data_IF_550399218326
#
_entry.id   IF_550399218326
#
_cell.length_a   1.000
_cell.length_b   1.000
_cell.length_c   1.000
_cell.angle_alpha   90.00
_cell.angle_beta   90.00
_cell.angle_gamma   90.00
#
_symmetry.space_group_name_H-M   'P 1'
#
loop_
_entity.id
_entity.type
_entity.pdbx_description
1 polymer ?
#
# COMPACT_ATOMS: atom_id res chain seq x y z
N UNK A 1 26.48 -8.45 14.27
CA UNK A 1 26.56 -8.41 12.45
C UNK A 1 25.40 -7.85 12.09
N UNK A 2 24.91 -6.47 11.32
CA UNK A 2 24.01 -5.82 10.86
C UNK A 2 23.64 -6.51 10.26
N UNK A 3 22.67 -7.07 9.73
CA UNK A 3 21.94 -7.62 8.67
C UNK A 3 21.23 -7.20 8.05
N UNK A 4 21.78 -6.49 7.23
CA UNK A 4 21.09 -5.28 6.13
C UNK A 4 19.79 -5.41 5.45
N UNK A 5 19.45 -6.99 5.79
CA UNK A 5 18.79 -7.65 4.41
C UNK A 5 17.37 -6.89 4.54
N UNK A 6 16.17 -6.15 3.59
CA UNK A 6 15.32 -5.54 3.29
C UNK A 6 13.99 -7.07 3.46
N UNK A 7 14.59 -8.09 3.27
CA UNK A 7 13.67 -9.14 3.84
C UNK A 7 14.23 -10.34 3.87
N UNK A 8 13.75 -11.06 4.76
CA UNK A 8 13.95 -12.31 5.11
C UNK A 8 13.06 -13.40 5.39
N UNK A 9 13.14 -15.18 4.79
CA UNK A 9 12.02 -16.07 5.38
C UNK A 9 12.64 -16.69 6.33
N UNK A 10 12.12 -17.24 7.26
CA UNK A 10 12.31 -18.13 8.32
C UNK A 10 11.25 -19.45 8.14
N UNK A 11 12.18 -20.08 7.68
CA UNK A 11 11.54 -21.68 7.84
C UNK A 11 10.53 -22.21 9.10
N UNK A 12 11.06 -21.78 10.16
CA UNK A 12 11.23 -22.43 11.46
C UNK A 12 10.11 -21.90 11.66
N UNK A 13 9.56 -20.79 11.48
CA UNK A 13 8.41 -19.40 11.94
C UNK A 13 7.21 -19.66 10.68
N UNK A 14 8.14 -19.99 9.51
CA UNK A 14 6.83 -20.24 8.24
C UNK A 14 6.16 -18.54 8.00
N UNK A 15 7.21 -17.63 8.27
CA UNK A 15 6.88 -16.22 8.23
C UNK A 15 8.24 -15.47 7.21
N UNK A 16 7.63 -14.41 6.76
CA UNK A 16 8.03 -13.16 6.67
C UNK A 16 8.86 -12.25 7.57
N UNK A 17 10.55 -11.19 7.49
CA UNK A 17 10.23 -10.29 8.44
C UNK A 17 11.15 -8.97 7.10
N UNK A 18 10.08 -8.00 6.97
CA UNK A 18 10.30 -6.78 6.21
C UNK A 18 11.07 -5.96 6.72
N UNK A 19 11.81 -4.88 6.21
CA UNK A 19 12.44 -3.71 6.75
C UNK A 19 11.10 -2.80 6.68
N UNK A 20 11.08 -1.59 7.81
CA UNK A 20 10.10 -0.63 7.40
C UNK A 20 9.98 -0.12 6.22
N UNK A 21 11.11 0.02 5.65
CA UNK A 21 10.84 0.96 4.34
C UNK A 21 10.48 0.37 3.23
N UNK A 22 10.72 -1.25 2.98
CA UNK A 22 9.72 -2.09 2.33
C UNK A 22 8.53 -1.76 2.15
N UNK A 23 7.79 -2.22 3.87
CA UNK A 23 6.44 -2.02 4.06
C UNK A 23 6.10 -0.86 3.95
N UNK A 24 6.35 0.61 4.09
CA UNK A 24 6.13 1.69 3.77
C UNK A 24 6.48 1.83 1.95
N UNK A 25 6.95 1.14 1.50
CA UNK A 25 6.67 1.18 -0.19
C UNK A 25 6.02 0.62 -0.93
N UNK A 26 5.43 0.09 -0.34
CA UNK A 26 4.53 -1.37 -0.91
C UNK A 26 3.07 -0.80 -0.91
N UNK A 27 3.34 -0.22 0.76
CA UNK A 27 1.78 0.50 1.13
C UNK A 27 1.48 2.08 0.07
N UNK A 28 2.91 2.70 -0.30
CA UNK A 28 2.64 3.83 -1.07
C UNK A 28 2.46 3.42 -2.77
N UNK A 29 3.05 2.30 -2.96
CA UNK A 29 2.52 1.83 -4.27
C UNK A 29 1.13 1.50 -4.20
N UNK A 30 0.35 0.55 -3.76
CA UNK A 30 -1.13 0.08 -2.83
C UNK A 30 -1.63 1.26 -3.39
N UNK A 31 -1.85 2.45 -2.10
CA UNK A 31 -1.91 3.79 -2.11
C UNK A 31 -2.34 4.34 -3.35
N UNK A 32 -1.07 4.54 -3.95
CA UNK A 32 -1.70 5.59 -5.49
C UNK A 32 -2.11 4.59 -6.69
N UNK A 33 -2.01 3.70 -6.55
CA UNK A 33 -2.75 2.49 -7.21
C UNK A 33 -4.12 2.90 -7.37
N UNK A 34 -4.26 3.30 -6.14
CA UNK A 34 -6.04 3.13 -5.78
C UNK A 34 -6.81 4.40 -6.38
N UNK A 35 -5.70 5.47 -5.83
CA UNK A 35 -5.80 7.08 -6.49
C UNK A 35 -6.24 6.79 -8.16
N UNK A 36 -5.31 6.15 -8.91
CA UNK A 36 -4.85 5.84 -10.09
C UNK A 36 -6.90 5.12 -10.91
N UNK A 37 -6.99 4.41 -9.77
CA UNK A 37 -8.21 3.60 -9.72
C UNK A 37 -9.35 4.38 -9.62
N UNK A 38 -9.33 5.34 -8.84
CA UNK A 38 -10.45 6.62 -8.35
C UNK A 38 -10.15 7.64 -9.44
N UNK A 39 -9.73 7.85 -10.04
CA UNK A 39 -9.39 8.82 -10.89
C UNK A 39 -9.71 8.08 -12.67
N UNK A 40 -9.40 6.90 -12.97
CA UNK A 40 -9.75 5.92 -13.97
C UNK A 40 -11.57 5.47 -14.06
N UNK A 41 -12.08 5.56 -12.88
CA UNK A 41 -13.60 5.44 -12.35
C UNK A 41 -14.60 6.50 -12.87
N UNK A 42 -13.80 7.56 -12.46
CA UNK A 42 -14.74 9.17 -12.33
C UNK A 42 -14.11 10.15 -13.35
N UNK A 43 -12.85 9.93 -13.74
CA UNK A 43 -12.73 11.08 -15.21
C UNK A 43 -11.42 11.82 -13.98
N UNK A 44 -10.09 11.93 -14.56
CA UNK A 44 -9.33 12.57 -13.54
C UNK A 44 -9.33 14.32 -13.33
N UNK A 45 -9.99 14.97 -13.97
CA UNK A 45 -10.53 16.04 -13.61
C UNK A 45 -11.48 16.41 -12.69
N UNK A 46 -12.61 15.03 -12.43
CA UNK A 46 -13.64 15.36 -11.75
C UNK A 46 -13.23 14.80 -10.25
N UNK A 47 -12.11 13.84 -10.60
CA UNK A 47 -11.30 13.44 -8.85
C UNK A 47 -10.49 14.21 -8.65
N UNK A 48 -9.76 15.18 -9.11
CA UNK A 48 -9.30 16.13 -8.39
C UNK A 48 -9.85 17.69 -8.06
N UNK A 49 -10.69 17.65 -8.39
CA UNK A 49 -11.81 18.98 -8.26
C UNK A 49 -12.94 18.37 -7.03
N UNK A 50 -12.88 17.23 -6.71
CA UNK A 50 -13.94 16.17 -5.38
C UNK A 50 -12.83 16.32 -4.26
N UNK A 51 -11.37 15.88 -4.75
CA UNK A 51 -10.11 15.24 -4.09
C UNK A 51 -9.99 16.77 -3.60
N UNK A 52 -9.88 18.11 -4.19
CA UNK A 52 -9.24 19.27 -3.21
C UNK A 52 -10.48 19.46 -2.31
N UNK A 53 -12.13 19.40 -3.19
CA UNK A 53 -13.01 19.85 -2.23
C UNK A 53 -13.21 18.93 -0.63
N UNK A 54 -13.12 18.05 -0.87
CA UNK A 54 -12.85 16.93 0.58
C UNK A 54 -11.57 17.29 0.92
N UNK A 55 -10.69 17.84 0.55
CA UNK A 55 -9.22 18.45 1.67
C UNK A 55 -9.67 19.07 2.26
N UNK A 56 -10.20 20.16 1.33
CA UNK A 56 -10.58 21.17 1.95
C UNK A 56 -11.88 21.18 3.13
N UNK A 57 -12.95 20.35 2.86
CA UNK A 57 -14.00 20.38 3.65
C UNK A 57 -13.51 19.37 5.23
N UNK A 58 -12.48 18.16 5.01
CA UNK A 58 -12.77 17.38 5.83
C UNK A 58 -11.08 17.11 6.38
N UNK A 59 -10.21 17.84 6.15
CA UNK A 59 -8.94 17.57 5.89
C UNK A 59 -8.00 16.38 5.35
N UNK A 60 -6.70 15.89 5.25
CA UNK A 60 -6.21 15.15 3.96
C UNK A 60 -6.35 13.87 4.59
N UNK A 61 -6.42 13.56 5.65
CA UNK A 61 -6.69 12.28 6.77
C UNK A 61 -8.03 11.80 6.84
N UNK A 62 -8.66 12.17 6.59
CA UNK A 62 -10.24 12.16 6.25
C UNK A 62 -10.93 12.19 4.93
N UNK A 63 -10.01 12.62 4.09
CA UNK A 63 -10.61 12.93 2.71
C UNK A 63 -11.49 11.45 2.02
N UNK A 64 -12.02 10.98 1.51
CA UNK A 64 -12.98 9.81 1.07
C UNK A 64 -12.00 9.06 0.82
N UNK A 65 -11.22 9.48 -0.59
CA UNK A 65 -10.35 9.02 -1.54
C UNK A 65 -9.57 8.27 -0.19
N UNK A 66 -9.06 9.46 0.50
CA UNK A 66 -7.41 9.06 1.09
C UNK A 66 -7.67 7.65 1.89
N UNK A 67 -8.89 7.85 2.40
CA UNK A 67 -9.81 6.60 3.42
C UNK A 67 -9.97 5.67 2.39
N UNK A 68 -10.34 5.50 1.25
CA UNK A 68 -10.44 4.66 0.33
C UNK A 68 -9.33 3.54 0.12
N UNK A 69 -8.21 4.77 0.15
CA UNK A 69 -7.04 4.18 -0.43
C UNK A 69 -6.24 3.36 0.78
N UNK A 70 -6.21 4.08 1.83
CA UNK A 70 -5.84 3.34 2.97
C UNK A 70 -6.46 2.26 3.52
N UNK A 71 -7.49 1.88 3.00
CA UNK A 71 -8.60 0.68 3.04
C UNK A 71 -7.99 -0.64 1.69
N UNK A 72 -7.45 0.13 0.57
CA UNK A 72 -7.12 -1.08 -0.18
C UNK A 72 -5.83 -1.58 0.14
N UNK A 73 -4.97 -0.74 0.63
CA UNK A 73 -3.46 -0.80 1.18
C UNK A 73 -3.56 -1.80 2.42
N UNK A 74 -4.83 -1.78 3.13
CA UNK A 74 -4.93 -2.90 4.31
C UNK A 74 -5.31 -4.14 3.44
N UNK A 75 -6.74 -4.07 2.85
CA UNK A 75 -7.16 -5.43 2.26
C UNK A 75 -6.16 -5.95 1.14
N UNK A 76 -5.13 -5.32 0.50
CA UNK A 76 -4.46 -5.76 -0.59
C UNK A 76 -2.79 -6.76 0.14
N UNK A 77 -2.45 -6.00 1.19
CA UNK A 77 -1.10 -6.45 1.88
C UNK A 77 -0.82 -7.68 2.50
N UNK A 78 -2.23 -8.37 2.63
CA UNK A 78 -1.81 -9.65 2.79
C UNK A 78 -1.80 -10.68 1.63
N UNK A 79 -2.08 -10.24 0.59
CA UNK A 79 -1.45 -10.91 -1.11
C UNK A 79 -0.08 -11.06 -1.31
N UNK A 80 0.11 -8.95 -1.26
CA UNK A 80 1.69 -8.69 -1.53
C UNK A 80 2.65 -9.57 -0.63
N UNK A 81 2.54 -10.08 1.22
CA UNK A 81 3.06 -10.51 2.30
C UNK A 81 3.25 -11.69 1.29
N UNK A 82 2.58 -12.40 0.78
CA UNK A 82 2.32 -14.36 0.38
C UNK A 82 3.23 -14.30 -0.97
N UNK A 83 2.62 -13.26 -2.03
CA UNK A 83 3.52 -13.32 -2.88
C UNK A 83 4.88 -13.24 -2.53
N UNK A 84 5.62 -12.00 -1.90
CA UNK A 84 6.71 -12.20 -1.02
C UNK A 84 7.46 -13.26 -0.65
N UNK A 85 6.54 -14.10 0.35
CA UNK A 85 7.32 -15.22 0.78
C UNK A 85 7.30 -16.36 0.02
N UNK A 86 6.39 -16.29 -0.88
CA UNK A 86 6.68 -17.82 -2.00
C UNK A 86 8.12 -17.11 -3.09
N UNK A 87 8.14 -15.69 -3.26
CA UNK A 87 9.28 -15.74 -4.08
C UNK A 87 10.59 -15.96 -3.17
N UNK A 88 10.66 -15.63 -1.42
CA UNK A 88 12.04 -16.12 -1.13
C UNK A 88 11.96 -17.06 -0.31
N UNK A 89 10.74 -18.27 -0.02
CA UNK A 89 11.29 -19.57 0.04
C UNK A 89 11.47 -20.54 -1.32
N UNK A 90 11.54 -19.97 -2.49
CA UNK A 90 11.98 -20.72 -3.76
C UNK A 90 13.56 -20.25 -3.99
N UNK A 91 14.16 -19.36 -3.26
CA UNK A 91 15.51 -18.86 -2.84
C UNK A 91 16.35 -19.99 -2.10
#
# INVERSE_FOLDING_TARGET
GDDKTAARFSASKDQISLSPDIVSSVNSILHELEHHYQASREGSEEFDRKYDEYTETYGYIDNPYEVEARQFETKWWPDFEQLLKKKLEGK
#
